data_IF_575013980409
#
_entry.id   IF_575013980409
#
_cell.length_a   1.000
_cell.length_b   1.000
_cell.length_c   1.000
_cell.angle_alpha   90.00
_cell.angle_beta   90.00
_cell.angle_gamma   90.00
#
_symmetry.space_group_name_H-M   'P 1'
#
loop_
_entity.id
_entity.type
_entity.pdbx_description
1 polymer ?
#
# COMPACT_ATOMS: atom_id res chain seq x y z
N UNK A 1 -13.36 31.77 14.14
CA UNK A 1 -11.98 30.50 14.91
C UNK A 1 -13.26 29.43 14.78
N UNK A 2 -12.98 28.62 14.30
CA UNK A 2 -13.31 27.04 14.76
C UNK A 2 -13.44 27.14 15.89
N UNK A 3 -14.80 25.98 16.33
CA UNK A 3 -14.86 25.08 17.51
C UNK A 3 -14.27 24.65 18.09
N UNK A 4 -13.53 23.64 19.15
CA UNK A 4 -12.88 22.49 19.44
C UNK A 4 -13.54 21.47 18.96
N UNK A 5 -14.89 21.41 19.23
CA UNK A 5 -15.76 19.92 18.13
C UNK A 5 -15.40 20.11 16.74
N UNK A 6 -15.55 21.69 16.23
CA UNK A 6 -15.29 21.58 14.78
C UNK A 6 -14.31 21.49 14.11
N UNK A 7 -13.05 21.56 14.94
CA UNK A 7 -11.40 21.82 14.70
C UNK A 7 -11.30 19.58 14.83
N UNK A 8 -12.03 19.27 16.17
CA UNK A 8 -11.83 17.65 16.02
C UNK A 8 -12.13 17.07 14.89
N UNK A 9 -14.02 17.15 14.85
CA UNK A 9 -14.72 16.65 13.36
C UNK A 9 -13.75 16.92 12.00
N UNK A 10 -12.55 17.59 12.01
CA UNK A 10 -12.25 18.15 10.38
C UNK A 10 -11.26 17.93 10.61
N UNK A 11 -10.44 17.79 11.60
CA UNK A 11 -8.83 17.14 11.68
C UNK A 11 -8.37 15.67 12.43
N UNK A 12 -9.67 14.68 13.00
CA UNK A 12 -9.18 13.90 12.77
C UNK A 12 -9.02 12.72 12.06
N UNK A 13 -8.50 12.17 11.29
CA UNK A 13 -8.37 11.17 9.99
C UNK A 13 -7.52 9.97 10.22
N UNK A 14 -8.23 9.40 11.28
CA UNK A 14 -8.10 7.74 11.85
C UNK A 14 -9.18 7.10 11.20
N UNK A 15 -8.78 5.96 10.85
CA UNK A 15 -10.44 4.72 10.71
C UNK A 15 -11.58 5.02 11.85
N UNK A 16 -12.82 4.87 11.29
CA UNK A 16 -13.91 5.21 11.76
C UNK A 16 -14.58 6.73 12.55
N UNK A 17 -12.96 7.77 12.20
CA UNK A 17 -14.01 9.04 12.01
C UNK A 17 -14.42 9.76 10.97
N UNK A 18 -15.10 11.06 11.21
CA UNK A 18 -15.93 11.06 10.34
C UNK A 18 -14.87 11.84 8.40
N UNK A 19 -13.93 13.03 9.01
CA UNK A 19 -13.17 13.17 8.10
C UNK A 19 -12.03 11.82 7.49
N UNK A 20 -11.84 10.84 8.52
CA UNK A 20 -11.14 9.55 7.93
C UNK A 20 -11.87 8.69 6.95
N UNK A 21 -13.45 8.62 7.12
CA UNK A 21 -14.07 7.82 6.58
C UNK A 21 -14.48 8.66 4.80
N UNK A 22 -14.35 9.97 5.02
CA UNK A 22 -14.50 10.80 4.04
C UNK A 22 -13.48 10.81 2.95
N UNK A 23 -12.02 10.99 3.46
CA UNK A 23 -10.47 11.09 2.79
C UNK A 23 -10.14 9.28 2.06
N UNK A 24 -10.74 8.33 2.77
CA UNK A 24 -10.55 7.08 2.57
C UNK A 24 -11.52 6.06 1.41
N UNK A 25 -12.42 7.75 0.60
CA UNK A 25 -13.36 7.62 -0.56
C UNK A 25 -12.59 7.73 -2.05
N UNK A 26 -11.29 8.40 -1.53
CA UNK A 26 -10.46 9.01 -3.12
C UNK A 26 -9.28 8.64 -2.74
N UNK A 27 -8.76 8.36 -3.97
CA UNK A 27 -7.13 8.24 -4.53
C UNK A 27 -6.12 9.39 -3.35
N UNK A 28 -5.31 8.65 -2.41
CA UNK A 28 -4.30 9.67 -2.03
C UNK A 28 -2.96 9.69 -2.59
N UNK A 29 -2.16 10.92 -3.24
CA UNK A 29 -1.09 10.65 -3.65
C UNK A 29 0.10 10.35 -2.18
N UNK A 30 0.97 9.47 -2.05
CA UNK A 30 1.06 9.12 -1.42
C UNK A 30 2.98 9.22 -1.29
N UNK A 31 3.89 8.79 -2.34
CA UNK A 31 4.84 8.97 -2.53
C UNK A 31 5.47 9.39 -3.79
N UNK A 32 6.70 9.88 -3.76
CA UNK A 32 7.18 10.35 -5.52
C UNK A 32 7.78 8.83 -6.14
N UNK A 33 7.17 8.76 -7.31
CA UNK A 33 8.20 7.16 -8.21
C UNK A 33 9.98 7.19 -7.73
N UNK A 34 10.70 8.22 -7.67
CA UNK A 34 11.90 8.41 -7.33
C UNK A 34 12.14 7.70 -6.19
N UNK A 35 11.80 7.27 -5.32
CA UNK A 35 11.35 6.40 -4.09
C UNK A 35 12.01 4.82 -3.88
N UNK A 36 11.00 4.55 -5.43
CA UNK A 36 11.55 3.13 -6.12
C UNK A 36 11.85 3.13 -7.50
N UNK A 37 12.98 3.25 -7.37
CA UNK A 37 14.17 3.97 -8.84
C UNK A 37 14.16 2.38 -10.15
N UNK A 38 14.12 1.46 -8.45
CA UNK A 38 14.26 0.33 -9.85
C UNK A 38 13.45 -0.77 -9.44
N UNK A 39 12.98 -1.75 -9.82
CA UNK A 39 12.21 -3.20 -9.19
C UNK A 39 13.64 -4.17 -7.93
N UNK A 40 12.72 -4.65 -7.25
CA UNK A 40 13.20 -4.76 -6.03
C UNK A 40 13.52 -3.61 -4.94
N UNK A 41 13.94 -2.55 -5.29
CA UNK A 41 14.30 -1.40 -4.41
C UNK A 41 13.51 -1.82 -2.59
N UNK A 42 14.33 -1.15 -2.14
CA UNK A 42 13.96 -1.22 -0.58
C UNK A 42 12.63 -0.79 -0.25
N UNK A 43 12.03 -1.77 0.62
CA UNK A 43 10.39 -1.17 1.28
C UNK A 43 10.88 0.19 1.73
N UNK A 44 10.02 1.02 1.95
CA UNK A 44 9.26 2.06 2.57
C UNK A 44 8.04 1.91 2.90
N UNK A 45 7.95 2.56 4.66
CA UNK A 45 6.96 2.49 5.45
C UNK A 45 6.54 3.76 5.05
N UNK A 46 5.18 4.08 5.59
CA UNK A 46 4.01 4.73 5.43
C UNK A 46 3.24 4.81 6.40
N UNK A 47 2.76 5.93 7.03
CA UNK A 47 1.59 6.65 8.21
C UNK A 47 0.52 6.71 7.35
N UNK A 48 -0.73 6.70 6.88
CA UNK A 48 -1.41 7.37 6.38
C UNK A 48 -2.44 7.38 7.04
N UNK A 49 -3.76 8.57 7.04
CA UNK A 49 -4.85 8.22 7.68
C UNK A 49 -5.19 7.27 8.86
N UNK A 50 -3.76 7.47 9.72
CA UNK A 50 -3.65 6.81 11.09
C UNK A 50 -3.30 5.29 10.74
N UNK A 51 -3.21 4.93 9.29
CA UNK A 51 -2.86 2.97 9.37
C UNK A 51 -1.02 3.21 8.62
N UNK A 52 -0.47 2.34 9.14
CA UNK A 52 0.33 2.02 8.87
C UNK A 52 0.96 0.90 8.08
N UNK A 53 1.34 1.24 6.84
CA UNK A 53 1.15 -0.35 6.05
C UNK A 53 3.09 0.23 4.96
N UNK A 54 3.45 -0.81 4.24
CA UNK A 54 4.90 -0.43 3.40
C UNK A 54 3.91 -0.77 2.19
N UNK A 55 4.90 -0.20 1.59
CA UNK A 55 5.38 -0.17 -0.08
C UNK A 55 6.74 -0.65 -0.72
N UNK A 56 6.30 -1.19 -1.67
CA UNK A 56 7.39 -1.52 -2.64
C UNK A 56 7.49 -1.75 -3.79
N UNK A 57 8.21 -1.61 -4.81
CA UNK A 57 8.20 -2.58 -6.46
C UNK A 57 8.85 -3.49 -6.58
N UNK A 58 8.08 -4.45 -6.90
CA UNK A 58 8.14 -5.67 -7.05
C UNK A 58 9.66 -6.14 -8.46
N UNK A 59 10.20 -7.47 -8.28
CA UNK A 59 10.58 -7.56 -9.63
C UNK A 59 9.92 -7.28 -10.93
N UNK A 60 8.66 -7.24 -11.31
CA UNK A 60 8.15 -7.19 -12.69
C UNK A 60 7.66 -5.75 -12.52
N UNK A 61 8.67 -4.76 -12.04
CA UNK A 61 8.02 -3.15 -11.60
C UNK A 61 6.65 -2.91 -11.09
N UNK A 62 6.20 -3.63 -10.81
CA UNK A 62 4.76 -3.04 -10.24
C UNK A 62 4.78 -2.68 -8.53
N UNK A 63 3.74 -1.66 -8.34
CA UNK A 63 3.90 -1.30 -6.93
C UNK A 63 2.57 -1.77 -6.25
N UNK A 64 3.51 -2.20 -4.99
CA UNK A 64 2.39 -2.69 -3.95
C UNK A 64 2.59 -2.12 -2.79
N UNK A 65 1.26 -2.28 -1.95
CA UNK A 65 1.07 -2.04 -0.29
C UNK A 65 0.59 -2.46 0.01
N UNK A 66 0.60 -2.50 1.43
CA UNK A 66 0.24 -3.76 2.39
C UNK A 66 0.35 -3.15 3.73
N UNK A 67 -0.54 -3.28 4.80
CA UNK A 67 -0.47 -3.78 6.34
C UNK A 67 1.07 -3.87 6.19
N UNK A 68 1.43 -3.17 7.54
CA UNK A 68 2.88 -3.06 7.75
C UNK A 68 3.11 -4.48 8.32
N UNK A 69 1.87 -4.97 9.30
CA UNK A 69 1.90 -6.15 10.17
C UNK A 69 1.76 -7.20 9.58
N UNK A 70 2.78 -8.43 9.67
CA UNK A 70 2.15 -9.70 8.94
C UNK A 70 1.17 -10.56 9.48
N UNK A 71 0.71 -11.03 8.79
CA UNK A 71 -0.91 -11.58 9.02
C UNK A 71 -0.61 -12.81 10.21
N UNK A 72 0.54 -13.36 9.84
CA UNK A 72 0.80 -14.48 11.07
C UNK A 72 1.33 -14.25 11.78
N UNK A 73 2.30 -13.10 12.69
CA UNK A 73 2.52 -13.06 14.03
C UNK A 73 2.64 -11.66 14.32
N UNK A 74 2.66 -10.90 13.65
CA UNK A 74 2.42 -9.30 13.27
C UNK A 74 3.84 -8.50 13.21
N UNK A 75 4.97 -9.64 13.04
CA UNK A 75 6.08 -8.49 12.63
C UNK A 75 5.91 -7.85 11.11
N UNK A 76 6.79 -6.83 11.57
CA UNK A 76 6.78 -5.62 10.50
C UNK A 76 7.43 -6.06 8.93
N UNK A 77 6.45 -5.74 8.31
CA UNK A 77 7.25 -5.79 6.64
C UNK A 77 7.84 -4.97 6.17
N UNK A 78 8.14 -4.02 7.04
CA UNK A 78 9.10 -3.15 6.73
C UNK A 78 10.87 -4.09 6.71
N UNK A 79 10.93 -4.94 7.25
CA UNK A 79 11.89 -5.76 7.05
C UNK A 79 11.98 -6.98 6.36
N UNK A 80 11.03 -6.81 5.69
CA UNK A 80 10.81 -7.98 4.25
C UNK A 80 11.28 -7.61 3.18
N UNK A 81 12.11 -9.01 2.73
CA UNK A 81 13.28 -9.00 1.81
C UNK A 81 12.17 -8.69 0.46
N UNK A 82 12.65 -7.89 -0.66
CA UNK A 82 11.36 -8.10 -1.60
C UNK A 82 12.30 -8.68 -2.84
N UNK A 83 11.55 -9.66 -3.19
CA UNK A 83 12.45 -10.43 -4.17
C UNK A 83 11.28 -11.75 -4.83
N UNK A 84 11.28 -11.51 -6.06
CA UNK A 84 10.69 -12.93 -6.64
C UNK A 84 9.20 -12.22 -6.66
N UNK A 85 8.94 -11.36 -7.41
CA UNK A 85 7.46 -10.50 -6.99
C UNK A 85 6.20 -10.42 -6.06
N UNK A 86 7.15 -10.70 -4.57
CA UNK A 86 6.70 -10.69 -3.58
C UNK A 86 7.52 -9.94 -2.08
N UNK A 87 6.78 -9.47 -1.46
CA UNK A 87 7.01 -9.36 -0.16
C UNK A 87 7.48 -10.52 1.15
N UNK A 88 8.85 -10.77 1.19
CA UNK A 88 8.96 -12.20 1.99
C UNK A 88 9.17 -11.65 3.57
N UNK A 89 8.16 -12.17 4.83
CA UNK A 89 8.72 -11.95 5.81
C UNK A 89 9.85 -12.15 6.45
N UNK A 90 10.50 -11.94 7.30
CA UNK A 90 11.71 -12.36 7.52
C UNK A 90 11.67 -13.39 9.02
N UNK A 91 10.72 -12.96 9.44
CA UNK A 91 10.23 -13.57 10.73
C UNK A 91 10.01 -15.14 10.34
N UNK A 92 9.15 -15.68 9.43
CA UNK A 92 8.88 -17.28 8.82
C UNK A 92 8.90 -17.70 7.88
N UNK A 93 9.08 -16.20 6.81
CA UNK A 93 9.20 -16.89 5.27
C UNK A 93 7.89 -16.95 4.72
N UNK A 94 7.08 -16.28 4.92
CA UNK A 94 5.66 -16.26 4.43
C UNK A 94 5.89 -15.27 3.44
N UNK A 95 5.26 -15.26 2.43
CA UNK A 95 5.54 -14.54 1.35
C UNK A 95 4.17 -13.67 0.57
N UNK A 96 4.15 -12.97 0.05
CA UNK A 96 3.24 -11.83 -0.25
C UNK A 96 2.94 -11.50 -1.48
N UNK A 97 2.41 -11.63 -2.22
CA UNK A 97 2.20 -10.73 -3.65
C UNK A 97 1.45 -9.03 -3.33
N UNK A 98 1.31 -8.23 -4.73
CA UNK A 98 0.80 -6.91 -4.40
C UNK A 98 -0.54 -7.23 -4.24
N UNK A 99 -1.26 -8.16 -4.28
CA UNK A 99 -2.45 -8.43 -4.02
C UNK A 99 -2.51 -8.48 -2.77
N UNK A 100 -1.63 -9.23 -1.92
CA UNK A 100 -1.92 -9.51 -0.41
C UNK A 100 -2.44 -11.12 -0.29
N UNK A 101 -2.01 -11.62 -1.67
CA UNK A 101 -2.38 -13.38 -1.37
C UNK A 101 -0.70 -13.90 -0.84
N UNK A 102 -1.17 -14.62 -0.39
CA UNK A 102 0.24 -15.45 0.67
C UNK A 102 0.64 -16.55 -0.92
N UNK A 103 2.11 -16.07 -1.26
CA UNK A 103 2.43 -17.06 -2.48
C UNK A 103 3.15 -18.00 -2.16
N UNK A 104 3.99 -17.96 -0.84
CA UNK A 104 4.89 -18.97 -0.38
C UNK A 104 5.08 -19.24 1.00
N UNK A 105 5.16 -20.43 1.32
CA UNK A 105 5.22 -20.28 3.21
C UNK A 105 5.95 -21.52 3.50
N UNK A 106 7.26 -21.30 3.32
CA UNK A 106 8.45 -22.27 3.60
C UNK A 106 7.91 -23.71 4.81
N UNK A 107 7.54 -23.24 5.79
CA UNK A 107 6.82 -24.05 6.83
C UNK A 107 5.97 -25.03 6.42
N UNK A 108 5.15 -24.96 5.37
CA UNK A 108 4.39 -25.84 4.88
C UNK A 108 4.64 -27.22 4.36
N UNK A 109 4.04 -28.22 3.90
CA UNK A 109 4.37 -29.18 3.18
C UNK A 109 4.27 -29.13 2.18
N UNK A 110 4.84 -29.27 0.67
CA UNK A 110 4.33 -28.48 -0.82
C UNK A 110 3.17 -28.96 -0.96
N UNK A 111 2.57 -30.35 -0.76
CA UNK A 111 1.02 -30.65 -0.79
C UNK A 111 -0.06 -29.62 -0.10
N UNK A 112 0.78 -28.86 0.88
CA UNK A 112 -0.59 -28.06 1.93
C UNK A 112 -0.90 -26.67 1.07
N UNK A 113 -2.61 -26.92 0.93
CA UNK A 113 -3.18 -25.45 0.26
C UNK A 113 -3.51 -24.35 1.35
N UNK A 114 -2.73 -24.58 2.27
CA UNK A 114 -2.81 -23.62 3.79
C UNK A 114 -2.49 -22.22 3.25
N UNK A 115 -1.43 -21.66 2.70
CA UNK A 115 -1.08 -20.34 1.97
C UNK A 115 -2.43 -19.56 1.24
N UNK A 116 -3.29 -20.59 0.50
CA UNK A 116 -4.45 -20.16 0.02
C UNK A 116 -5.36 -19.23 0.68
N UNK A 117 -5.55 -19.55 2.06
CA UNK A 117 -6.45 -19.26 2.62
C UNK A 117 -5.93 -18.29 3.44
N UNK A 118 -4.28 -18.07 3.17
CA UNK A 118 -4.45 -16.55 4.33
C UNK A 118 -4.19 -15.41 3.09
N UNK A 119 -5.07 -14.49 3.70
CA UNK A 119 -4.19 -12.52 2.89
C UNK A 119 -4.04 -11.68 3.79
N UNK A 120 -2.79 -10.68 3.35
CA UNK A 120 -2.48 -9.62 4.04
C UNK A 120 -3.59 -8.80 3.54
N UNK A 121 -4.12 -7.57 4.17
CA UNK A 121 -4.53 -6.63 4.12
C UNK A 121 -3.48 -5.48 3.05
N UNK A 122 -4.11 -5.58 1.56
CA UNK A 122 -2.93 -5.29 0.57
C UNK A 122 -4.38 -3.68 0.42
N UNK A 123 -3.64 -2.93 -0.38
CA UNK A 123 -4.11 -1.34 -0.72
C UNK A 123 -4.05 -1.52 -2.30
N UNK A 124 -4.83 -1.07 -2.87
CA UNK A 124 -5.09 -0.81 -4.39
C UNK A 124 -3.36 0.89 -4.51
N UNK A 125 -2.67 0.30 -5.53
CA UNK A 125 -1.87 1.18 -6.05
C UNK A 125 -1.92 1.79 -7.44
N UNK A 126 -1.57 2.68 -7.88
CA UNK A 126 -2.08 3.48 -9.32
C UNK A 126 0.15 4.63 -8.79
N UNK A 127 0.85 4.44 -9.95
CA UNK A 127 1.77 5.25 -10.51
C UNK A 127 1.67 5.95 -12.01
N UNK A 128 1.54 7.43 -11.47
CA UNK A 128 0.99 8.21 -12.36
C UNK A 128 1.74 9.87 -12.36
N UNK A 129 2.43 10.09 -13.49
CA UNK A 129 3.14 11.42 -13.62
C UNK A 129 4.32 11.08 -12.00
N UNK A 130 5.08 10.34 -12.19
CA UNK A 130 5.83 9.94 -11.19
C UNK A 130 5.83 10.17 -9.71
N UNK A 131 4.34 10.10 -9.34
CA UNK A 131 3.70 9.87 -8.24
C UNK A 131 3.54 8.83 -7.62
N UNK A 132 3.05 8.19 -7.17
CA UNK A 132 2.77 6.91 -6.41
C UNK A 132 1.01 7.45 -5.43
N UNK A 133 -0.09 6.55 -5.84
CA UNK A 133 -1.00 6.93 -5.28
C UNK A 133 -1.75 5.93 -4.86
N UNK A 134 -2.25 5.85 -3.33
CA UNK A 134 -2.72 4.96 -2.94
C UNK A 134 -4.05 4.84 -2.26
N UNK A 135 -5.19 4.06 -2.87
CA UNK A 135 -6.81 3.59 -2.17
C UNK A 135 -6.66 2.69 -1.00
N UNK A 136 -6.90 3.62 0.38
CA UNK A 136 -7.25 2.69 1.48
C UNK A 136 -8.77 2.54 2.06
N UNK A 137 -9.89 2.63 0.96
CA UNK A 137 -10.89 3.15 0.65
C UNK A 137 -11.65 1.43 1.40
N UNK A 138 -12.84 1.16 1.50
CA UNK A 138 -13.54 0.27 1.78
C UNK A 138 -13.89 -0.75 1.07
N UNK A 139 -13.76 -0.03 -0.77
CA UNK A 139 -14.66 -0.30 -1.88
C UNK A 139 -13.88 -1.26 -1.91
N UNK A 140 -14.48 -3.10 -2.85
CA UNK A 140 -13.67 -3.67 -3.52
C UNK A 140 -12.78 -3.17 -4.66
N UNK A 141 -13.69 -2.60 -5.72
CA UNK A 141 -12.88 -1.10 -6.54
C UNK A 141 -13.10 -0.08 -6.02
N UNK A 142 -11.87 0.43 -6.45
CA UNK A 142 -11.64 2.00 -6.31
C UNK A 142 -12.49 2.30 -7.32
N UNK A 143 -12.80 3.86 -6.52
CA UNK A 143 -13.16 4.73 -7.42
C UNK A 143 -12.22 5.34 -8.42
N UNK A 144 -12.68 5.22 -9.79
CA UNK A 144 -12.16 5.97 -11.08
C UNK A 144 -10.83 7.18 -10.72
N UNK A 145 -9.77 7.00 -11.46
CA UNK A 145 -8.74 8.01 -10.94
C UNK A 145 -8.91 9.05 -11.61
N UNK A 146 -8.37 10.03 -10.53
CA UNK A 146 -9.25 11.36 -10.83
C UNK A 146 -8.27 12.14 -12.35
N UNK A 147 -9.18 12.31 -13.01
CA UNK A 147 -8.17 12.94 -14.30
C UNK A 147 -7.71 14.57 -13.97
N UNK A 148 -6.72 14.57 -12.74
CA UNK A 148 -6.39 16.20 -12.76
C UNK A 148 -5.67 16.35 -13.95
N UNK A 149 -5.77 17.92 -14.53
CA UNK A 149 -4.69 17.66 -15.50
C UNK A 149 -3.16 17.73 -15.75
N UNK A 150 -2.68 17.69 -14.55
CA UNK A 150 -0.98 17.32 -14.19
C UNK A 150 -0.86 15.21 -14.63
N UNK A 151 -2.04 15.00 -14.10
CA UNK A 151 -2.34 13.45 -14.61
C UNK A 151 -2.06 13.05 -16.28
N UNK A 152 -2.30 14.28 -16.87
CA UNK A 152 -2.77 13.92 -18.27
C UNK A 152 -1.93 14.76 -19.16
N UNK A 153 -0.82 15.34 -18.91
CA UNK A 153 0.18 15.93 -19.46
C UNK A 153 1.13 14.71 -19.78
N UNK A 154 1.93 14.97 -20.71
CA UNK A 154 2.56 14.00 -21.55
C UNK A 154 3.88 14.15 -20.61
N UNK A 155 4.88 12.74 -20.32
CA UNK A 155 5.78 13.03 -19.35
C UNK A 155 7.09 14.06 -19.55
N UNK A 156 7.45 14.56 -20.98
CA UNK A 156 8.29 15.44 -20.89
C UNK A 156 7.46 16.71 -20.64
N UNK A 157 6.08 17.20 -20.11
CA UNK A 157 5.72 18.04 -19.24
C UNK A 157 5.53 18.29 -17.50
N UNK A 158 5.97 16.85 -17.57
CA UNK A 158 5.90 16.95 -15.76
C UNK A 158 7.33 16.92 -15.36
N UNK A 159 8.35 17.69 -15.22
CA UNK A 159 9.47 17.75 -14.78
C UNK A 159 9.93 16.74 -13.83
N UNK A 160 10.74 16.13 -13.68
CA UNK A 160 11.37 15.07 -12.12
C UNK A 160 11.16 16.11 -10.89
#
# INVERSE_FOLDING_TARGET
MLSREDNELLCRVGKGTPMGNLMRQYWIPCLPSSEFPEPDSPVRRMTLLGENFVMWRDTEGRMGAMSEACPHRGASMYFARNEDCGLRCVYHGWKFDIHGNCIDMPSEPPESTFKDKIKATAYPCREVNHMIWVYLGPRKEPPPFPAFEINTLPENRVGP
#
